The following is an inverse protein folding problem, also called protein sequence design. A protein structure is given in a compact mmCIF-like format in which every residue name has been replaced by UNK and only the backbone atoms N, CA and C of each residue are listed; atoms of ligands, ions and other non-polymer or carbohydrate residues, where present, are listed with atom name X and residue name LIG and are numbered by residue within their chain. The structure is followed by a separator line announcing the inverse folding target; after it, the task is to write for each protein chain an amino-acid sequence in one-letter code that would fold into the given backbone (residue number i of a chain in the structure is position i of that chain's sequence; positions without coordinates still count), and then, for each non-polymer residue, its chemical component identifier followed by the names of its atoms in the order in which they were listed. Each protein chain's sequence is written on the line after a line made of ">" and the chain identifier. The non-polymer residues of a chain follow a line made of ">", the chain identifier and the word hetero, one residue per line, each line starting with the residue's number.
data_IF_430993740118
#
_entry.id   IF_430993740118
#
_cell.length_a   1.000
_cell.length_b   1.000
_cell.length_c   1.000
_cell.angle_alpha   90.00
_cell.angle_beta   90.00
_cell.angle_gamma   90.00
#
_symmetry.space_group_name_H-M   'P 1'
#
loop_
_entity.id
_entity.type
_entity.pdbx_description
1 polymer ?
#
# COMPACT_ATOMS: atom_id res chain seq x y z
N UNK A 1 -26.01 12.20 -10.44
CA UNK A 1 -25.37 11.16 -10.78
C UNK A 1 -25.05 10.30 -10.40
N UNK A 2 -25.38 8.66 -10.51
CA UNK A 2 -25.20 7.46 -9.75
C UNK A 2 -23.55 7.41 -10.05
N UNK A 3 -22.81 6.90 -8.65
CA UNK A 3 -21.43 6.56 -8.53
C UNK A 3 -21.28 4.97 -9.15
N UNK A 4 -20.44 5.12 -10.10
CA UNK A 4 -19.90 3.67 -10.32
C UNK A 4 -19.37 2.55 -9.19
N UNK A 5 -19.88 1.41 -9.23
CA UNK A 5 -19.68 0.44 -8.48
C UNK A 5 -18.04 0.04 -8.63
N UNK A 6 -17.66 -0.12 -7.02
CA UNK A 6 -16.28 -0.72 -7.49
C UNK A 6 -15.99 -1.88 -7.94
N UNK A 7 -14.97 -2.07 -9.23
CA UNK A 7 -14.78 -3.18 -9.74
C UNK A 7 -14.80 -4.85 -8.81
N UNK A 8 -14.31 -4.44 -8.06
CA UNK A 8 -14.24 -5.82 -6.92
C UNK A 8 -15.14 -4.94 -5.89
N UNK A 9 -15.73 -6.40 -4.99
CA UNK A 9 -16.46 -6.10 -4.16
C UNK A 9 -16.39 -7.14 -3.23
N UNK A 10 -16.24 -7.09 -1.84
CA UNK A 10 -16.10 -7.70 -0.88
C UNK A 10 -17.54 -8.44 -0.49
N UNK A 11 -17.62 -9.87 -0.91
CA UNK A 11 -19.02 -11.01 -0.36
C UNK A 11 -18.84 -11.56 1.17
N UNK A 12 -19.35 -11.38 1.96
CA UNK A 12 -19.44 -12.56 3.11
C UNK A 12 -18.28 -13.99 2.87
N UNK A 13 -17.68 -14.17 3.95
CA UNK A 13 -16.58 -14.86 3.68
C UNK A 13 -15.50 -14.83 2.49
N UNK A 14 -15.65 -13.97 1.78
CA UNK A 14 -14.62 -13.88 0.70
C UNK A 14 -13.20 -13.27 1.17
N UNK A 15 -12.17 -13.62 0.88
CA UNK A 15 -10.66 -12.84 1.07
C UNK A 15 -10.50 -11.60 0.99
N UNK A 16 -11.68 -10.77 0.99
CA UNK A 16 -12.27 -9.75 0.80
C UNK A 16 -13.01 -8.97 1.91
N UNK A 17 -13.41 -10.03 2.87
CA UNK A 17 -14.53 -9.34 3.94
C UNK A 17 -13.42 -9.62 5.32
N UNK A 18 -13.20 -8.54 5.28
CA UNK A 18 -11.78 -8.49 6.66
C UNK A 18 -13.01 -8.90 7.97
N UNK A 19 -12.60 -9.85 9.12
CA UNK A 19 -13.08 -9.52 10.42
C UNK A 19 -12.51 -7.95 11.15
N UNK A 20 -13.45 -7.44 11.18
CA UNK A 20 -12.69 -5.93 11.57
C UNK A 20 -13.17 -6.45 13.27
N UNK A 21 -13.35 -7.35 14.06
CA UNK A 21 -13.52 -7.61 15.58
C UNK A 21 -12.46 -8.19 15.86
N UNK A 22 -11.89 -8.81 14.77
CA UNK A 22 -10.61 -9.63 15.24
C UNK A 22 -9.26 -8.36 15.34
N UNK A 23 -9.42 -7.44 13.98
CA UNK A 23 -8.49 -6.49 13.85
C UNK A 23 -7.87 -5.66 14.96
N UNK A 24 -9.87 -4.76 15.08
CA UNK A 24 -10.07 -3.90 16.43
C UNK A 24 -9.21 -4.29 18.26
N UNK A 25 -9.59 -5.32 17.76
CA UNK A 25 -8.96 -5.73 19.14
C UNK A 25 -7.35 -6.36 19.54
N UNK A 26 -6.36 -6.12 18.27
CA UNK A 26 -5.14 -6.00 18.26
C UNK A 26 -5.07 -4.72 18.43
N UNK A 27 -5.68 -3.74 18.58
CA UNK A 27 -4.84 -2.19 19.18
C UNK A 27 -4.87 -2.10 20.42
N UNK A 28 -5.74 -3.00 21.24
CA UNK A 28 -5.59 -2.97 22.74
C UNK A 28 -3.88 -2.55 23.37
N UNK A 29 -3.79 -1.66 23.90
CA UNK A 29 -2.44 -1.25 24.37
C UNK A 29 -1.53 -2.12 25.11
N UNK A 30 -2.67 -2.86 26.34
CA UNK A 30 -2.32 -3.74 27.46
C UNK A 30 -1.85 -4.94 27.23
N UNK A 31 -2.38 -5.37 25.61
CA UNK A 31 -2.47 -6.94 25.67
C UNK A 31 -1.03 -7.15 24.43
N UNK A 32 0.16 -6.12 24.28
CA UNK A 32 1.01 -5.89 23.40
C UNK A 32 2.30 -5.90 24.05
N UNK A 33 3.22 -6.36 23.67
CA UNK A 33 4.76 -6.13 24.18
C UNK A 33 5.75 -5.12 23.05
N UNK A 34 6.18 -4.33 22.76
CA UNK A 34 7.25 -3.70 22.25
C UNK A 34 8.68 -4.39 22.19
N UNK A 35 8.36 -5.27 20.95
CA UNK A 35 10.06 -5.98 21.11
C UNK A 35 11.23 -5.56 20.30
N UNK A 36 10.96 -4.86 19.31
CA UNK A 36 12.13 -4.04 18.58
C UNK A 36 11.47 -2.03 18.47
N UNK A 37 12.19 -1.63 18.19
CA UNK A 37 12.11 -0.12 18.00
C UNK A 37 13.85 0.73 16.97
N UNK A 38 12.90 1.60 16.07
CA UNK A 38 14.23 2.15 15.88
C UNK A 38 13.82 3.55 15.07
N UNK A 39 14.47 4.18 14.63
CA UNK A 39 14.16 5.34 13.92
C UNK A 39 14.74 5.67 12.67
N UNK A 40 13.95 5.57 11.41
CA UNK A 40 14.77 6.14 10.26
C UNK A 40 14.69 7.53 9.95
N UNK A 41 16.07 7.61 9.87
CA UNK A 41 16.38 9.29 9.47
C UNK A 41 16.14 9.94 8.64
N UNK A 42 16.56 11.00 8.91
CA UNK A 42 15.58 12.13 7.52
C UNK A 42 16.73 11.72 6.22
N UNK A 43 15.99 12.02 5.22
CA UNK A 43 16.59 12.09 4.13
C UNK A 43 17.24 10.48 3.36
N UNK A 44 17.08 9.51 4.74
CA UNK A 44 17.91 8.08 4.56
C UNK A 44 16.80 6.81 4.85
N UNK A 45 17.05 5.83 4.60
CA UNK A 45 16.08 4.33 4.20
C UNK A 45 16.85 3.11 5.47
N UNK A 46 16.09 2.49 6.61
CA UNK A 46 16.35 1.56 6.95
C UNK A 46 15.00 0.38 6.80
N UNK A 47 15.98 -0.76 7.14
CA UNK A 47 15.10 -1.87 6.88
C UNK A 47 15.17 -3.20 8.60
N UNK A 48 14.27 -3.78 8.23
CA UNK A 48 13.68 -4.53 9.68
C UNK A 48 13.19 -5.67 9.27
N UNK A 49 12.47 -6.42 9.64
CA UNK A 49 12.01 -7.85 10.22
C UNK A 49 10.75 -7.97 11.42
N UNK A 50 9.51 -7.98 10.63
CA UNK A 50 8.01 -8.41 11.19
C UNK A 50 8.27 -9.33 11.28
N UNK A 51 7.57 -10.70 12.13
CA UNK A 51 7.16 -11.72 12.02
C UNK A 51 5.63 -11.87 11.90
N UNK A 52 5.36 -12.82 11.45
CA UNK A 52 3.83 -13.25 11.03
C UNK A 52 3.44 -12.64 12.71
N UNK A 53 1.97 -12.28 12.81
CA UNK A 53 1.12 -12.06 13.73
C UNK A 53 1.35 -11.05 14.87
N UNK A 54 2.50 -10.17 14.43
CA UNK A 54 2.93 -8.86 15.25
C UNK A 54 2.43 -7.65 14.23
N UNK A 55 2.55 -6.38 15.27
CA UNK A 55 2.23 -5.15 14.61
C UNK A 55 3.81 -4.79 14.33
N UNK A 56 3.39 -3.73 13.36
CA UNK A 56 4.36 -2.69 13.18
C UNK A 56 3.80 -1.29 13.15
N UNK A 57 4.66 -0.44 14.40
CA UNK A 57 3.84 1.33 14.04
C UNK A 57 4.94 1.79 13.19
N UNK A 58 4.67 3.16 12.36
CA UNK A 58 5.22 3.74 11.97
C UNK A 58 4.73 5.04 12.41
N UNK A 59 5.74 6.15 13.00
CA UNK A 59 4.94 7.35 13.59
C UNK A 59 5.97 8.64 13.17
N UNK A 60 5.28 9.62 13.26
CA UNK A 60 5.46 10.97 12.94
C UNK A 60 6.49 11.28 14.45
N UNK A 61 7.83 11.61 14.44
CA UNK A 61 8.13 12.00 15.97
C UNK A 61 8.24 13.73 16.06
N UNK A 62 8.57 14.47 15.11
CA UNK A 62 8.75 15.88 15.25
C UNK A 62 7.69 16.47 14.47
N UNK A 63 7.30 16.24 13.42
CA UNK A 63 6.15 16.72 12.49
C UNK A 63 6.26 16.27 11.32
N UNK A 64 5.02 16.79 10.37
CA UNK A 64 5.08 15.79 9.61
C UNK A 64 6.01 15.24 8.02
N UNK A 65 5.70 14.05 8.18
CA UNK A 65 6.60 13.54 7.42
C UNK A 65 6.03 12.48 6.19
N UNK A 66 6.44 12.46 4.95
CA UNK A 66 6.14 11.65 3.74
C UNK A 66 7.29 10.46 3.97
N UNK A 67 6.98 9.17 4.19
CA UNK A 67 7.78 7.90 4.20
C UNK A 67 7.25 6.94 2.90
N UNK A 68 7.84 6.55 2.21
CA UNK A 68 8.12 5.32 1.39
C UNK A 68 8.22 4.17 1.70
N UNK A 69 7.29 2.86 1.96
CA UNK A 69 7.39 1.59 2.25
C UNK A 69 7.10 0.54 1.33
N UNK A 70 8.21 -0.42 1.29
CA UNK A 70 8.68 -1.35 0.86
C UNK A 70 8.23 -2.99 1.69
N UNK A 71 7.76 -3.67 1.18
CA UNK A 71 7.33 -4.98 2.21
C UNK A 71 7.92 -6.13 1.06
N UNK A 72 8.61 -6.98 1.51
CA UNK A 72 9.29 -8.42 1.08
C UNK A 72 8.49 -9.68 2.07
N UNK A 73 7.87 -10.17 1.81
CA UNK A 73 8.02 -11.61 2.54
C UNK A 73 9.82 -12.21 2.86
N UNK A 74 10.03 -12.29 3.98
CA UNK A 74 10.89 -12.34 4.55
C UNK A 74 11.95 -13.87 4.20
N UNK A 75 12.01 -14.64 3.93
CA UNK A 75 11.96 -15.68 3.59
C UNK A 75 11.94 -16.33 2.04
N UNK A 76 11.14 -15.28 0.89
CA UNK A 76 11.07 -15.24 -0.47
C UNK A 76 10.74 -13.95 -1.26
N UNK A 77 11.74 -13.28 -1.23
CA UNK A 77 11.80 -11.58 -1.66
C UNK A 77 11.26 -11.58 -2.76
N UNK A 78 10.54 -12.87 -3.73
CA UNK A 78 9.76 -12.68 -5.38
C UNK A 78 8.64 -12.70 -4.72
N UNK A 79 8.06 -12.63 -3.66
CA UNK A 79 6.87 -12.79 -2.82
C UNK A 79 7.01 -10.98 -2.24
N UNK A 80 6.26 -10.12 -3.27
CA UNK A 80 6.58 -8.89 -2.52
C UNK A 80 5.41 -7.90 -2.80
N UNK A 81 4.97 -6.36 -1.58
CA UNK A 81 4.05 -5.80 -1.85
C UNK A 81 3.64 -5.09 -3.28
N UNK A 82 2.30 -5.26 -3.77
CA UNK A 82 1.86 -5.21 -5.27
C UNK A 82 0.80 -3.94 -5.20
N UNK A 83 1.27 -2.48 -5.28
CA UNK A 83 0.70 -1.49 -4.86
C UNK A 83 -0.69 -1.30 -5.95
N UNK A 84 -0.36 -1.69 -7.19
CA UNK A 84 -1.86 -1.52 -8.08
C UNK A 84 -2.60 -2.59 -7.92
N UNK A 85 -2.33 -3.83 -7.40
CA UNK A 85 -2.98 -4.73 -7.36
C UNK A 85 -3.95 -4.40 -5.76
N UNK A 86 -3.14 -3.77 -4.88
CA UNK A 86 -3.59 -3.36 -3.72
C UNK A 86 -4.79 -2.44 -4.02
N UNK A 87 -4.48 -1.31 -4.79
CA UNK A 87 -5.45 -0.15 -5.22
C UNK A 87 -6.83 -0.83 -5.27
N UNK A 88 -6.63 -1.77 -6.64
CA UNK A 88 -7.55 -2.55 -7.42
C UNK A 88 -8.46 -3.36 -6.62
N UNK A 89 -8.22 -4.25 -5.81
CA UNK A 89 -9.18 -5.00 -4.43
C UNK A 89 -9.59 -3.85 -3.56
N UNK A 90 -8.99 -2.81 -2.98
CA UNK A 90 -9.32 -1.86 -1.98
C UNK A 90 -9.72 -0.91 -2.07
N UNK A 91 -8.58 0.47 -2.74
CA UNK A 91 -8.62 1.85 -2.86
C UNK A 91 -7.29 2.48 -2.73
N UNK A 92 -7.37 3.66 -3.74
CA UNK A 92 -6.38 4.24 -4.54
C UNK A 92 -5.53 4.99 -2.85
N UNK A 93 -6.49 5.10 -1.82
CA UNK A 93 -5.27 5.61 -0.56
C UNK A 93 -6.18 4.46 0.40
N UNK A 94 -4.91 3.81 1.18
CA UNK A 94 -5.54 3.06 2.22
C UNK A 94 -5.79 3.18 3.79
N UNK A 95 -6.89 2.75 4.05
CA UNK A 95 -6.56 2.89 5.93
C UNK A 95 -7.14 1.66 6.56
N UNK A 96 -7.49 1.91 7.91
CA UNK A 96 -7.83 1.19 8.91
C UNK A 96 -8.75 -0.13 8.10
N UNK A 97 -8.09 -1.35 8.14
CA UNK A 97 -8.96 -2.48 7.80
C UNK A 97 -8.99 -2.81 5.95
N UNK A 98 -7.95 -2.01 5.40
CA UNK A 98 -7.79 -2.34 4.11
C UNK A 98 -6.35 -3.43 4.27
N UNK A 99 -6.07 -3.74 3.17
CA UNK A 99 -5.23 -5.41 3.15
C UNK A 99 -4.16 -4.86 2.19
N UNK A 100 -2.80 -5.21 2.19
CA UNK A 100 -1.08 -5.11 1.13
C UNK A 100 -1.42 -6.36 1.25
N UNK A 101 -1.88 -6.22 -0.63
CA UNK A 101 -1.31 -8.28 -1.34
C UNK A 101 -0.30 -7.69 -2.20
N UNK A 102 0.45 -9.13 -1.82
CA UNK A 102 1.28 -9.98 -2.46
C UNK A 102 1.12 -9.91 -3.80
N UNK A 103 2.30 -10.27 -4.86
CA UNK A 103 2.59 -10.29 -6.42
C UNK A 103 2.23 -11.43 -6.75
N UNK A 104 1.54 -11.72 -7.84
CA UNK A 104 1.58 -13.52 -8.64
C UNK A 104 3.03 -14.01 -8.24
N UNK A 105 2.74 -15.42 -8.48
CA UNK A 105 1.69 -16.40 -8.00
C UNK A 105 1.14 -16.36 -6.64
N UNK A 106 1.76 -15.78 -5.28
CA UNK A 106 1.16 -15.77 -4.22
C UNK A 106 -0.26 -15.08 -3.89
N UNK A 107 -0.29 -14.16 -4.22
CA UNK A 107 -1.63 -13.35 -4.29
C UNK A 107 -2.51 -13.45 -3.10
N UNK A 108 -1.49 -13.14 -1.65
CA UNK A 108 -2.56 -13.02 -0.62
C UNK A 108 -1.79 -12.00 -0.05
N UNK A 109 -2.90 -11.60 1.35
CA UNK A 109 -2.32 -10.04 2.23
C UNK A 109 -1.00 -10.68 2.99
N UNK A 110 -0.22 -9.89 2.52
CA UNK A 110 1.14 -9.32 3.18
C UNK A 110 0.64 -8.93 4.88
N UNK A 111 0.04 -7.89 4.96
CA UNK A 111 -0.25 -6.63 6.46
C UNK A 111 -2.12 -6.26 6.05
N UNK A 112 -2.20 -6.11 7.19
CA UNK A 112 -3.50 -5.11 7.44
C UNK A 112 -3.72 -4.33 7.71
N UNK A 113 -3.87 -2.95 7.22
CA UNK A 113 -4.06 -1.38 8.25
C UNK A 113 -4.94 -2.20 9.20
N UNK A 114 -4.31 -1.48 10.84
CA UNK A 114 -5.52 -1.86 11.97
C UNK A 114 -5.89 -0.45 12.60
N UNK A 115 -5.09 -0.08 12.53
CA UNK A 115 -4.99 1.45 13.03
C UNK A 115 -4.37 2.61 12.43
N UNK A 116 -5.13 4.33 12.41
CA UNK A 116 -4.49 4.77 11.41
C UNK A 116 -5.31 6.23 12.50
N UNK A 117 -4.56 7.05 12.67
CA UNK A 117 -4.46 8.43 13.43
C UNK A 117 -5.57 9.73 12.11
N UNK A 118 -4.54 9.50 10.92
CA UNK A 118 -5.57 10.12 10.12
C UNK A 118 -6.55 9.45 9.17
N UNK A 119 -7.33 8.30 9.40
CA UNK A 119 -8.23 7.94 8.91
C UNK A 119 -9.73 8.87 8.40
N UNK A 120 -9.53 9.87 9.16
CA UNK A 120 -10.63 10.80 8.87
C UNK A 120 -10.55 11.62 7.65
N UNK A 121 -9.32 11.81 7.26
CA UNK A 121 -8.74 12.59 6.63
C UNK A 121 -9.01 12.89 5.25
N UNK A 122 -10.02 14.05 4.77
CA UNK A 122 -10.24 13.60 2.91
C UNK A 122 -11.42 12.36 2.88
N UNK A 123 -12.06 12.66 4.09
CA UNK A 123 -13.27 10.99 4.07
C UNK A 123 -14.71 11.42 4.47
N UNK A 124 -14.67 12.76 4.74
CA UNK A 124 -15.83 13.20 5.80
C UNK A 124 -16.10 14.23 5.24
N UNK A 125 -17.32 15.25 5.89
CA UNK A 125 -17.41 16.64 5.10
C UNK A 125 -16.47 17.19 6.61
N UNK A 126 -15.53 17.28 7.76
CA UNK A 126 -15.01 17.97 8.86
C UNK A 126 -13.64 17.85 8.25
N UNK A 127 -13.02 16.97 7.36
CA UNK A 127 -11.94 16.41 7.30
C UNK A 127 -11.67 16.74 5.94
N UNK A 128 -12.44 16.65 5.10
CA UNK A 128 -12.54 17.03 3.44
C UNK A 128 -11.37 18.12 3.05
N UNK A 129 -10.30 17.45 2.24
CA UNK A 129 -9.56 18.54 1.72
C UNK A 129 -9.97 19.00 0.59
N UNK A 130 -9.81 19.98 0.08
CA UNK A 130 -10.85 21.33 -0.89
C UNK A 130 -10.06 20.67 -2.13
N UNK A 131 -9.09 19.87 -2.61
CA UNK A 131 -9.19 19.48 -3.54
C UNK A 131 -9.03 18.22 -3.70
N UNK A 132 -9.83 17.39 -2.83
CA UNK A 132 -9.97 15.57 -2.37
C UNK A 132 -9.02 15.08 -2.86
N UNK A 133 -7.81 15.27 -1.73
CA UNK A 133 -6.65 14.79 -1.25
C UNK A 133 -6.71 13.74 -0.28
N UNK A 134 -6.12 12.55 -0.09
CA UNK A 134 -6.15 11.63 0.76
C UNK A 134 -4.91 11.07 0.85
N UNK A 135 -4.72 10.70 2.20
CA UNK A 135 -3.15 10.11 2.65
C UNK A 135 -3.12 8.61 2.06
N UNK A 136 -1.97 8.17 2.71
CA UNK A 136 -1.72 6.17 2.84
C UNK A 136 -1.78 6.10 1.07
N UNK A 137 -1.13 7.06 0.26
CA UNK A 137 -1.38 6.20 -1.40
C UNK A 137 -0.91 5.71 -2.08
N UNK A 138 -1.37 5.09 -2.76
CA UNK A 138 -1.27 3.76 -3.95
C UNK A 138 -1.13 4.67 -5.21
N UNK A 139 -1.48 5.49 -5.58
CA UNK A 139 -1.88 6.51 -6.97
C UNK A 139 -0.25 6.80 -7.35
N UNK A 140 0.82 7.22 -7.07
CA UNK A 140 2.00 7.50 -6.97
C UNK A 140 3.01 6.17 -6.64
N UNK A 141 4.32 6.83 -6.70
CA UNK A 141 5.47 5.90 -6.27
C UNK A 141 6.14 6.43 -5.70
N UNK A 142 7.44 5.76 -5.57
CA UNK A 142 8.31 6.66 -4.97
C UNK A 142 9.52 7.48 -5.46
N UNK A 143 9.98 8.47 -5.44
CA UNK A 143 10.98 9.73 -5.70
C UNK A 143 12.11 9.04 -6.15
N UNK A 144 12.63 8.88 -7.50
CA UNK A 144 13.84 8.83 -7.83
C UNK A 144 14.95 9.34 -8.80
N UNK A 145 16.10 8.90 -8.71
CA UNK A 145 17.44 9.59 -9.00
C UNK A 145 17.28 9.74 -10.66
N UNK A 146 16.35 9.01 -11.25
CA UNK A 146 16.49 8.74 -12.62
C UNK A 146 15.68 9.88 -13.30
N UNK A 147 14.31 9.63 -12.98
CA UNK A 147 13.41 11.01 -13.23
C UNK A 147 13.78 12.68 -13.14
N UNK A 148 14.12 12.60 -11.92
CA UNK A 148 15.09 13.74 -11.27
C UNK A 148 16.10 14.63 -12.16
N UNK A 149 16.99 13.45 -12.36
CA UNK A 149 18.14 13.44 -13.74
C UNK A 149 17.86 13.91 -15.13
N UNK A 150 16.37 12.94 -15.17
CA UNK A 150 15.60 13.94 -16.72
C UNK A 150 15.48 15.01 -16.59
N UNK A 151 14.51 15.43 -15.30
CA UNK A 151 13.87 17.00 -15.22
C UNK A 151 14.89 18.04 -14.64
N UNK A 152 16.18 17.95 -14.09
CA UNK A 152 17.17 18.72 -13.96
C UNK A 152 18.20 18.86 -14.14
N UNK A 153 18.39 17.66 -14.95
CA UNK A 153 20.20 17.35 -15.26
C UNK A 153 20.89 17.12 -14.27
N UNK A 154 20.80 17.05 -13.07
CA UNK A 154 21.69 16.88 -12.04
C UNK A 154 21.48 15.60 -11.10
N UNK A 155 22.49 15.04 -10.46
CA UNK A 155 22.74 13.61 -10.15
C UNK A 155 22.26 14.21 -8.46
N UNK A 156 21.61 13.28 -8.02
CA UNK A 156 20.83 13.43 -6.56
C UNK A 156 20.80 11.96 -5.65
N UNK A 157 21.69 11.61 -4.87
CA UNK A 157 21.30 9.64 -4.63
C UNK A 157 20.51 9.63 -3.03
N UNK A 158 20.17 10.54 -3.32
CA UNK A 158 19.00 10.40 -1.89
C UNK A 158 18.00 11.18 -1.83
N UNK A 159 17.18 10.17 -3.46
CA UNK A 159 15.57 9.78 -3.33
C UNK A 159 15.01 8.60 -2.79
N UNK A 160 14.34 8.73 -2.22
CA UNK A 160 13.27 7.53 -1.79
C UNK A 160 13.73 5.90 -2.16
N UNK A 161 13.78 5.78 -3.78
CA UNK A 161 14.55 4.83 -4.31
C UNK A 161 15.86 4.28 -4.19
N UNK A 162 16.72 5.80 -4.26
CA UNK A 162 18.17 5.06 -3.44
C UNK A 162 18.59 4.49 -2.15
N UNK A 163 17.22 5.45 -0.91
CA UNK A 163 17.42 5.30 0.03
C UNK A 163 17.14 3.44 0.42
N UNK A 164 15.75 3.41 -0.43
CA UNK A 164 15.66 1.83 -0.30
C UNK A 164 16.30 1.04 -0.53
N UNK A 165 17.07 1.35 -1.90
CA UNK A 165 18.18 0.03 -2.55
C UNK A 165 19.58 0.09 -1.22
N UNK A 166 19.85 1.07 -0.94
CA UNK A 166 20.81 1.02 0.09
C UNK A 166 20.34 0.32 1.78
N UNK A 167 19.15 0.58 1.77
CA UNK A 167 18.47 -0.22 2.87
C UNK A 167 18.47 -1.76 2.95
N UNK A 168 17.68 -2.48 1.76
CA UNK A 168 18.30 -3.51 1.48
C UNK A 168 19.55 -4.42 0.97
N UNK A 169 20.29 -3.79 0.69
CA UNK A 169 21.39 -4.27 -0.02
C UNK A 169 21.85 -5.33 1.32
N UNK A 170 22.46 -4.90 2.60
CA UNK A 170 22.50 -5.87 3.62
C UNK A 170 21.62 -7.24 4.13
N UNK A 171 20.36 -7.33 3.23
CA UNK A 171 19.53 -8.25 3.06
C UNK A 171 19.80 -8.83 1.98
N UNK A 172 20.73 -8.48 1.06
CA UNK A 172 20.60 -9.53 -0.39
C UNK A 172 19.91 -9.41 -1.21
N UNK A 173 19.52 -8.29 -1.08
CA UNK A 173 18.14 -7.69 -2.59
C UNK A 173 19.04 -6.93 -3.03
N UNK A 174 18.63 -6.32 -4.19
CA UNK A 174 19.07 -5.58 -5.25
C UNK A 174 18.17 -4.23 -5.31
N UNK A 175 18.68 -3.30 -6.49
CA UNK A 175 17.76 -2.53 -7.42
C UNK A 175 16.75 -3.23 -7.77
N UNK A 176 16.74 -4.31 -8.34
CA UNK A 176 15.57 -4.70 -9.14
C UNK A 176 14.77 -5.05 -7.71
N UNK A 177 14.99 -5.29 -6.59
CA UNK A 177 14.01 -5.95 -5.71
C UNK A 177 13.02 -4.77 -4.98
N UNK A 178 13.72 -3.24 -5.41
CA UNK A 178 12.93 -2.09 -5.02
C UNK A 178 12.06 -1.96 -5.84
N UNK A 179 10.33 -2.16 -5.38
CA UNK A 179 9.44 -1.78 -6.17
C UNK A 179 8.17 -1.00 -5.94
N UNK A 180 6.72 -0.64 -6.39
CA UNK A 180 6.33 0.26 -6.24
C UNK A 180 5.72 0.72 -4.76
N UNK A 181 5.77 1.75 -4.06
CA UNK A 181 5.53 1.86 -2.26
C UNK A 181 4.36 2.16 -2.25
N UNK A 182 3.83 2.07 -0.72
CA UNK A 182 2.71 2.58 -0.07
C UNK A 182 3.34 3.85 0.56
N UNK A 183 2.67 4.96 0.08
CA UNK A 183 3.18 6.24 0.30
C UNK A 183 2.76 6.58 1.54
N UNK A 184 3.54 6.53 2.84
CA UNK A 184 2.87 6.56 4.29
C UNK A 184 2.76 8.06 4.32
N UNK A 185 1.73 8.69 4.96
CA UNK A 185 1.33 10.30 5.47
C UNK A 185 1.35 10.60 4.34
N UNK A 186 1.42 10.14 2.71
CA UNK A 186 1.23 11.23 1.48
C UNK A 186 -0.13 11.51 1.26
N UNK A 187 -0.37 12.50 1.18
CA UNK A 187 -1.77 13.85 0.94
C UNK A 187 -1.21 13.71 -0.47
N UNK A 188 -2.39 12.85 -1.75
CA UNK A 188 -2.86 12.60 -3.12
C UNK A 188 -3.62 12.89 -3.43
N UNK A 189 -4.09 13.07 -4.66
CA UNK A 189 -5.14 12.93 -5.77
C UNK A 189 -4.87 13.16 -6.80
N UNK A 190 -6.19 12.95 -8.01
CA UNK A 190 -6.32 13.24 -9.29
C UNK A 190 -6.99 14.56 -9.25
N UNK A 191 -6.83 15.62 -10.03
CA UNK A 191 -7.33 16.75 -10.22
C UNK A 191 -8.17 16.49 -11.45
N UNK A 192 -8.92 17.55 -11.90
CA UNK A 192 -9.61 17.84 -13.02
C UNK A 192 -10.03 17.05 -13.89
N UNK A 193 -8.38 17.26 -14.55
CA UNK A 193 -7.61 16.55 -15.96
C UNK A 193 -7.19 15.22 -15.72
N UNK A 194 -7.42 14.55 -14.65
CA UNK A 194 -6.94 12.88 -14.56
C UNK A 194 -5.72 13.09 -13.81
N UNK A 195 -4.70 14.59 -13.49
CA UNK A 195 -3.36 14.32 -13.43
C UNK A 195 -3.54 14.57 -11.65
N UNK A 196 -2.03 13.40 -11.69
CA UNK A 196 -1.43 13.11 -9.85
C UNK A 196 -0.99 14.81 -10.00
N UNK A 197 -1.72 14.42 -8.35
CA UNK A 197 -1.16 16.18 -7.30
C UNK A 197 -0.76 15.45 -6.03
N UNK A 198 0.28 16.17 -5.64
CA UNK A 198 0.61 16.45 -4.02
C UNK A 198 0.78 17.17 -3.25
N UNK A 199 0.31 17.02 -2.36
CA UNK A 199 -0.13 18.20 -0.86
C UNK A 199 1.08 17.58 -0.07
N UNK A 200 1.07 19.27 0.74
CA UNK A 200 1.76 19.09 2.53
C UNK A 200 0.67 17.66 3.21
N UNK A 201 1.52 17.12 3.46
CA UNK A 201 1.35 16.28 4.61
C UNK A 201 0.91 16.46 5.85
N UNK A 202 -0.49 16.03 5.95
CA UNK A 202 -1.38 16.62 7.32
C UNK A 202 -1.18 16.05 8.20
N UNK A 203 -0.28 15.38 8.85
CA UNK A 203 0.51 14.80 9.71
C UNK A 203 0.30 15.81 10.53
N UNK A 204 0.63 15.66 12.17
CA UNK A 204 1.35 16.00 13.08
C UNK A 204 2.35 15.34 13.95
N UNK A 205 3.18 15.95 14.91
CA UNK A 205 3.83 15.25 15.93
C UNK A 205 3.15 13.81 16.63
N UNK A 206 3.49 12.65 16.63
CA UNK A 206 2.55 11.35 16.96
C UNK A 206 1.63 10.79 16.37
N UNK A 207 0.98 11.71 15.03
CA UNK A 207 0.12 10.63 14.45
C UNK A 207 1.03 9.46 13.83
N UNK A 208 0.29 8.25 13.38
CA UNK A 208 0.75 7.13 13.13
C UNK A 208 -0.18 6.07 12.57
N UNK A 209 0.30 5.35 11.68
CA UNK A 209 -0.32 4.13 10.91
C UNK A 209 0.43 2.66 11.64
N UNK A 210 -0.54 1.97 12.02
CA UNK A 210 -0.36 0.40 12.21
C UNK A 210 -0.25 -0.77 11.33
N UNK A 211 0.34 -1.54 10.81
CA UNK A 211 -0.04 -2.46 10.24
C UNK A 211 0.16 -3.71 10.73
N UNK A 212 -0.72 -4.67 10.96
CA UNK A 212 -0.59 -6.16 11.63
C UNK A 212 0.10 -7.04 10.34
N UNK A 213 1.05 -7.38 10.61
CA UNK A 213 1.84 -8.70 9.75
C UNK A 213 1.16 -9.84 9.74
N UNK A 214 0.56 -10.12 8.31
CA UNK A 214 -0.21 -11.33 7.82
C UNK A 214 0.72 -12.56 7.56
N UNK A 215 1.98 -12.37 7.43
CA UNK A 215 3.04 -13.00 6.87
C UNK A 215 4.99 -12.47 7.56
N UNK A 216 5.54 -13.27 7.60
CA UNK A 216 6.71 -12.40 7.89
C UNK A 216 7.37 -11.73 7.42
N UNK A 217 7.64 -10.47 7.63
CA UNK A 217 7.83 -9.32 6.43
C UNK A 217 9.25 -9.30 6.98
N UNK A 218 10.12 -9.00 5.71
CA UNK A 218 11.27 -7.56 5.96
C UNK A 218 10.38 -6.16 5.08
N UNK A 219 10.86 -5.60 6.10
CA UNK A 219 10.00 -3.98 5.99
C UNK A 219 11.44 -3.18 5.17
N UNK A 220 11.53 -2.08 4.52
CA UNK A 220 11.76 -1.08 4.18
C UNK A 220 10.75 0.58 3.99
N UNK A 221 11.76 1.42 4.79
CA UNK A 221 11.30 2.66 4.77
C UNK A 221 12.25 3.51 4.51
N UNK A 222 11.66 4.71 3.78
CA UNK A 222 12.59 5.81 3.32
C UNK A 222 11.91 6.83 3.69
N UNK A 223 12.72 7.56 4.56
CA UNK A 223 12.00 8.93 5.16
C UNK A 223 11.95 10.13 4.10
N UNK A 224 11.25 10.17 3.33
CA UNK A 224 11.29 10.53 1.93
C UNK A 224 12.10 12.40 2.23
N UNK A 225 13.41 12.90 1.16
CA UNK A 225 13.87 14.06 1.18
C UNK A 225 13.30 14.90 0.84
N UNK A 226 11.77 15.01 0.32
CA UNK A 226 10.70 16.08 0.30
C UNK A 226 9.96 16.80 1.75
N UNK A 227 10.62 15.66 2.60
CA UNK A 227 10.04 16.30 4.00
C UNK A 227 8.51 16.05 3.80
N UNK A 228 7.88 16.92 4.59
CA UNK A 228 6.36 17.10 4.53
C UNK A 228 5.85 17.19 3.34
N UNK A 229 6.16 17.52 1.88
CA UNK A 229 5.84 18.51 0.75
C UNK A 229 5.47 19.46 0.73
N UNK A 230 5.22 20.45 1.64
CA UNK A 230 5.01 21.70 2.50
C UNK A 230 5.92 22.68 1.16
N UNK A 231 7.15 22.33 0.50
CA UNK A 231 7.78 22.88 -0.11
C UNK A 231 7.91 22.95 -1.60
N UNK A 232 8.01 23.40 -2.52
CA UNK A 232 7.66 23.07 -4.31
C UNK A 232 9.39 22.99 -4.65
N UNK A 233 9.21 20.96 -4.60
CA UNK A 233 10.63 20.92 -4.93
C UNK A 233 11.13 21.18 -6.81
N UNK A 234 10.55 21.18 -7.70
CA UNK A 234 10.74 21.76 -8.93
C UNK A 234 9.53 22.99 -9.39
N UNK A 235 10.55 23.54 -10.29
CA UNK A 235 9.78 25.42 -11.06
C UNK A 235 10.47 26.45 -10.10
N UNK A 236 9.85 27.41 -10.86
CA UNK A 236 10.39 28.47 -10.49
C UNK A 236 10.49 28.87 -8.85
N UNK A 237 10.15 28.62 -7.71
CA UNK A 237 9.95 28.33 -6.53
C UNK A 237 10.57 27.17 -6.10
N UNK A 238 11.13 26.66 -6.58
CA UNK A 238 11.88 25.47 -5.88
C UNK A 238 12.72 25.91 -4.85
N UNK A 239 13.02 25.10 -3.82
CA UNK A 239 14.27 24.94 -2.49
C UNK A 239 14.26 23.87 -1.95
N UNK A 240 14.87 23.88 -1.22
CA UNK A 240 15.65 22.57 -0.78
C UNK A 240 14.50 22.42 0.78
N UNK A 241 13.88 20.90 0.66
CA UNK A 241 12.98 21.07 1.65
C UNK A 241 13.33 20.75 2.94
N UNK A 242 15.02 20.67 3.25
CA UNK A 242 15.64 20.20 4.54
C UNK A 242 15.17 20.71 5.68
N UNK A 243 14.62 21.81 6.00
CA UNK A 243 13.88 22.22 7.42
C UNK A 243 12.60 21.70 7.87
N UNK A 244 12.24 20.96 6.32
CA UNK A 244 10.84 20.42 6.80
C UNK A 244 11.01 18.65 6.73
N UNK A 245 11.96 18.25 6.52
CA UNK A 245 12.51 16.60 7.19
C UNK A 245 12.30 16.50 8.12
N UNK A 246 11.54 15.65 8.88
CA UNK A 246 11.58 15.04 9.96
C UNK A 246 12.05 13.51 9.98
N UNK A 247 12.59 12.79 11.16
CA UNK A 247 12.59 11.06 11.24
C UNK A 247 11.32 10.56 11.30
N UNK A 248 11.40 9.42 10.95
CA UNK A 248 9.97 8.60 11.17
C UNK A 248 10.07 7.36 12.21
N UNK A 249 9.45 7.61 13.53
CA UNK A 249 9.74 6.16 14.11
C UNK A 249 9.30 5.06 13.93
N UNK A 250 9.50 4.15 14.33
CA UNK A 250 9.30 2.40 13.81
C UNK A 250 9.35 1.55 15.24
N UNK A 251 8.20 1.03 15.19
CA UNK A 251 7.66 0.29 16.88
C UNK A 251 7.70 -1.46 16.32
N UNK A 252 8.14 -2.67 16.74
CA UNK A 252 6.97 -3.66 16.89
C UNK A 252 6.84 -3.89 17.87
N UNK A 253 5.83 -4.41 17.62
CA UNK A 253 4.81 -4.93 18.89
C UNK A 253 4.21 -6.58 18.71
N UNK A 254 4.97 -7.36 20.12
CA UNK A 254 4.43 -8.68 19.87
C UNK A 254 3.35 -8.85 20.61
N UNK A 255 2.47 -9.53 20.10
CA UNK A 255 0.69 -9.17 21.12
C UNK A 255 0.56 -10.64 21.86
N UNK A 256 -0.12 -10.79 22.91
CA UNK A 256 -0.79 -11.80 23.50
C UNK A 256 -1.34 -12.70 22.45
N UNK A 257 -0.84 -14.21 22.57
CA UNK A 257 -1.05 -15.05 22.26
C UNK A 257 -2.80 -15.96 22.30
N UNK A 258 -2.96 -14.82 23.29
CA UNK A 258 -4.57 -15.19 23.17
C UNK A 258 -5.22 -14.09 22.31
N UNK A 259 -4.75 -13.24 21.79
CA UNK A 259 -5.57 -12.35 20.80
C UNK A 259 -5.04 -12.89 19.78
N UNK A 260 -4.44 -13.95 19.01
CA UNK A 260 -4.38 -14.85 18.14
C UNK A 260 -4.57 -16.07 17.98
N UNK A 261 -5.71 -16.63 19.18
CA UNK A 261 -6.30 -17.94 18.95
C UNK A 261 -7.54 -17.75 18.18
N UNK A 262 -6.98 -18.97 17.14
CA UNK A 262 -7.64 -19.29 15.51
C UNK A 262 -7.27 -18.20 14.85
N UNK A 263 -6.30 -17.43 14.88
CA UNK A 263 -5.39 -16.81 13.87
C UNK A 263 -4.78 -17.62 12.95
N UNK A 264 -4.85 -17.57 11.76
CA UNK A 264 -3.24 -18.31 11.17
C UNK A 264 -3.02 -17.48 9.77
N UNK A 265 -1.61 -17.68 9.64
CA UNK A 265 -1.48 -17.19 8.44
C UNK A 265 -2.20 -16.70 6.85
N UNK A 266 -2.53 -16.23 6.16
CA UNK A 266 -3.49 -16.63 4.94
C UNK A 266 -2.03 -17.19 4.33
N UNK A 267 -3.06 -18.28 3.42
CA UNK A 267 -2.17 -19.61 2.25
C UNK A 267 -2.11 -18.19 1.39
N UNK A 268 -1.39 -19.10 0.59
CA UNK A 268 -1.14 -18.35 -0.93
C UNK A 268 -2.32 -18.65 -2.11
N UNK A 269 -2.74 -18.23 -3.04
CA UNK A 269 -2.86 -18.54 -3.85
C UNK A 269 -3.21 -19.83 -4.46
N UNK A 270 -4.94 -20.33 -4.53
CA UNK A 270 -5.07 -21.93 -4.49
C UNK A 270 -4.53 -22.34 -6.40
N UNK A 271 -4.18 -21.25 -7.20
CA UNK A 271 -4.33 -20.92 -8.35
C UNK A 271 -3.06 -22.24 -8.85
N UNK A 272 -3.50 -23.32 -9.39
CA UNK A 272 -2.76 -24.45 -10.16
C UNK A 272 -1.59 -24.00 -11.44
N UNK A 273 -1.50 -23.47 -11.41
CA UNK A 273 -0.65 -22.36 -12.63
C UNK A 273 -0.81 -22.95 -13.41
N UNK A 274 -1.75 -23.11 -14.64
CA UNK A 274 -1.91 -24.26 -15.42
C UNK A 274 -1.97 -22.74 -16.47
N UNK A 275 -2.55 -21.63 -16.91
CA UNK A 275 -2.69 -20.89 -17.46
C UNK A 275 -3.15 -21.29 -18.83
N UNK A 276 -3.48 -22.27 -18.84
CA UNK A 276 -4.29 -23.22 -20.30
C UNK A 276 -3.29 -23.58 -21.44
N UNK A 277 -1.94 -24.37 -20.84
CA UNK A 277 -1.10 -24.40 -20.97
C UNK A 277 -0.96 -26.49 -21.53
N UNK A 278 -2.35 -26.62 -20.58
CA UNK A 278 -2.04 -28.21 -21.07
C UNK A 278 -3.47 -28.38 -21.10
N UNK A 279 -4.12 -28.05 -22.02
CA UNK A 279 -5.42 -27.78 -22.75
C UNK A 279 -5.56 -27.86 -24.20
N UNK A 280 -6.97 -28.47 -24.55
CA UNK A 280 -7.06 -28.05 -26.27
C UNK A 280 -7.18 -26.49 -26.04
N UNK A 281 -6.67 -25.85 -26.95
CA UNK A 281 -6.61 -24.62 -27.41
C UNK A 281 -8.43 -24.32 -27.46
N UNK A 282 -9.23 -23.12 -27.37
CA UNK A 282 -10.19 -22.54 -27.55
C UNK A 282 -10.63 -21.93 -28.37
N UNK A 283 -11.00 -21.77 -29.58
CA UNK A 283 -11.37 -20.97 -30.86
C UNK A 283 -12.50 -20.21 -29.64
N UNK A 284 -12.11 -18.68 -29.11
CA UNK A 284 -12.77 -18.07 -28.87
C UNK A 284 -14.26 -17.40 -29.93
N UNK A 285 -13.40 -17.37 -30.54
CA UNK A 285 -14.38 -16.44 -31.99
C UNK A 285 -15.22 -17.68 -32.61
N UNK A 286 -15.29 -18.98 -32.38
CA UNK A 286 -15.69 -19.72 -32.76
C UNK A 286 -17.72 -19.40 -31.39
N UNK A 287 -16.75 -19.68 -30.40
CA UNK A 287 -17.65 -19.69 -29.11
C UNK A 287 -18.68 -18.53 -28.96
N UNK A 288 -17.68 -17.18 -29.64
CA UNK A 288 -18.84 -15.71 -29.27
C UNK A 288 -19.81 -16.02 -30.73
N UNK A 289 -19.66 -16.35 -31.73
CA UNK A 289 -20.35 -16.52 -32.63
C UNK A 289 -21.68 -17.52 -32.48
N UNK A 290 -21.60 -18.67 -31.37
CA UNK A 290 -22.47 -19.59 -31.09
C UNK A 290 -22.97 -19.15 -29.97
N UNK A 291 -22.42 -18.08 -29.07
CA UNK A 291 -23.08 -17.48 -28.10
C UNK A 291 -24.44 -16.27 -28.65
N UNK A 292 -23.84 -15.74 -29.71
CA UNK A 292 -24.43 -14.64 -30.26
C UNK A 292 -25.44 -15.28 -31.13
N UNK A 293 -25.25 -16.75 -31.59
CA UNK A 293 -26.73 -17.27 -32.63
C UNK A 293 -27.82 -17.88 -31.38
N UNK A 294 -27.04 -18.41 -29.61
CA UNK A 294 -28.45 -18.68 -29.35
C UNK A 294 -28.95 -17.34 -28.72
N UNK A 295 -28.25 -16.68 -28.52
CA UNK A 295 -29.11 -15.00 -28.01
C UNK A 295 -30.42 -14.35 -29.21
N UNK A 296 -29.41 -14.69 -30.26
CA UNK A 296 -30.66 -13.85 -31.48
C UNK A 296 -31.58 -15.13 -31.60
N UNK A 297 -31.44 -16.32 -31.17
CA UNK A 297 -32.56 -17.23 -31.60
C UNK A 297 -33.83 -17.41 -30.12
N UNK A 298 -32.79 -17.21 -28.98
CA UNK A 298 -33.89 -17.26 -27.90
C UNK A 298 -34.30 -15.78 -27.76
N UNK A 299 -34.50 -14.65 -29.08
CA UNK A 299 -34.97 -13.49 -28.63
C UNK A 299 -36.91 -13.50 -28.49
N UNK A 300 -37.11 -14.40 -28.14
CA UNK A 300 -38.97 -14.74 -26.97
C UNK A 300 -38.55 -14.50 -25.86
N UNK A 301 -37.69 -14.12 -24.84
CA UNK A 301 -37.61 -14.45 -23.29
C UNK A 301 -36.99 -13.37 -23.01
N UNK A 302 -37.66 -12.64 -22.24
CA UNK A 302 -37.11 -11.47 -20.67
C UNK A 302 -35.44 -11.29 -20.73
N UNK A 303 -35.34 -10.15 -20.45
CA UNK A 303 -34.13 -9.45 -20.50
C UNK A 303 -33.40 -9.63 -19.17
N UNK A 304 -32.30 -10.77 -18.78
CA UNK A 304 -31.84 -11.07 -17.57
C UNK A 304 -31.14 -9.60 -16.90
N UNK A 305 -31.76 -8.97 -15.61
CA UNK A 305 -31.35 -8.23 -14.96
C UNK A 305 -30.08 -8.32 -14.69
N UNK A 306 -29.15 -7.50 -14.75
CA UNK A 306 -27.80 -7.99 -13.72
C UNK A 306 -28.09 -7.55 -12.52
N UNK A 307 -27.85 -8.30 -11.16
CA UNK A 307 -28.08 -8.00 -10.21
C UNK A 307 -26.90 -8.15 -9.53
#
# INVERSE_FOLDING_TARGET
>A
MTQAPAAYQATRGSILDVDRAFYARLTEPNARERVDSLVVPIRDGRAWKVPAGHVVRFSTLEGPQVGDLNLWHLHNPRERFWASRTRQLQRAHVSTFDRLWSTLPYLRPMATIIDDTLASYGVDGSGRDEQGGRIHDLLGTRCDPYVNRLLTGEDFDHHCHSNLVRAVLPHGLTEFDVHDVLNVFQCTGLNDDDQYFMKACPASEGDYLELFAEIDLLCALSCCPGGDLSVDLWGPNASDPLLTCHPIGVEVFRLDAALLEGWRPPEPSPYAGGHGLKGPSIDWSAKKREAARQEAGGARGKPRGYR
#
